data_IF_503716623647
#
_entry.id   IF_503716623647
#
_cell.length_a   1.000
_cell.length_b   1.000
_cell.length_c   1.000
_cell.angle_alpha   90.00
_cell.angle_beta   90.00
_cell.angle_gamma   90.00
#
_symmetry.space_group_name_H-M   'P 1'
#
loop_
_entity.id
_entity.type
_entity.pdbx_description
1 polymer ?
#
# COMPACT_ATOMS: atom_id res chain seq x y z
N UNK A 1 -16.23 -0.18 13.21
CA UNK A 1 -17.29 -1.36 12.55
C UNK A 1 -17.07 -2.70 12.74
N UNK A 2 -16.33 -3.46 12.31
CA UNK A 2 -15.97 -5.11 12.20
C UNK A 2 -15.89 -5.29 13.53
N UNK A 3 -15.60 -4.70 14.86
CA UNK A 3 -15.47 -5.27 15.94
C UNK A 3 -16.84 -5.28 16.48
N UNK A 4 -17.98 -4.24 16.04
CA UNK A 4 -19.21 -3.84 16.57
C UNK A 4 -20.29 -5.44 15.54
N UNK A 5 -19.66 -5.85 14.03
CA UNK A 5 -20.19 -6.98 13.96
C UNK A 5 -19.90 -8.24 14.57
N UNK A 6 -18.67 -8.17 15.09
CA UNK A 6 -17.94 -9.05 15.68
C UNK A 6 -19.21 -9.11 16.92
N UNK A 7 -18.54 -8.39 17.76
CA UNK A 7 -19.85 -8.18 19.35
C UNK A 7 -21.13 -9.07 18.63
N UNK A 8 -21.68 -8.86 17.33
CA UNK A 8 -23.66 -9.08 16.88
C UNK A 8 -23.13 -10.42 16.08
N UNK A 9 -22.26 -10.93 16.60
CA UNK A 9 -21.89 -12.91 15.85
C UNK A 9 -21.11 -12.59 14.86
N UNK A 10 -20.78 -11.86 14.17
CA UNK A 10 -20.03 -11.68 12.90
C UNK A 10 -18.70 -12.96 13.10
N UNK A 11 -18.53 -13.88 12.48
CA UNK A 11 -17.57 -15.00 12.63
C UNK A 11 -16.50 -14.76 11.08
N UNK A 12 -15.41 -14.27 11.66
CA UNK A 12 -14.16 -14.06 11.32
C UNK A 12 -13.15 -14.12 11.99
N UNK A 13 -12.13 -14.63 11.17
CA UNK A 13 -10.64 -14.49 11.45
C UNK A 13 -9.71 -13.58 10.92
N UNK A 14 -9.21 -12.73 11.50
CA UNK A 14 -8.82 -11.20 10.77
C UNK A 14 -6.83 -11.51 10.53
N UNK A 15 -6.34 -11.02 9.53
CA UNK A 15 -4.49 -10.74 9.84
C UNK A 15 -4.30 -9.37 9.61
N UNK A 16 -3.70 -8.96 10.53
CA UNK A 16 -3.54 -8.03 10.63
C UNK A 16 -2.35 -7.00 9.59
N UNK A 17 -2.72 -6.28 8.95
CA UNK A 17 -1.04 -5.15 7.76
C UNK A 17 -0.20 -4.48 8.58
N UNK A 18 -0.45 -4.28 10.22
CA UNK A 18 0.44 -3.34 10.84
C UNK A 18 0.12 -3.61 12.23
N UNK A 19 1.12 -3.37 13.39
CA UNK A 19 1.16 -3.71 14.60
C UNK A 19 0.11 -2.63 15.18
N UNK A 20 -0.30 -1.36 14.47
CA UNK A 20 -1.36 -0.39 15.24
C UNK A 20 -2.62 -1.21 14.71
N UNK A 21 -2.67 -2.04 13.48
CA UNK A 21 -4.01 -2.54 13.54
C UNK A 21 -4.15 -3.64 13.43
N UNK A 22 -2.93 -4.31 14.82
CA UNK A 22 -3.42 -5.54 15.39
C UNK A 22 -3.50 -5.37 16.90
N UNK A 23 -2.90 -4.24 17.15
CA UNK A 23 -3.42 -3.71 18.48
C UNK A 23 -5.27 -2.70 18.99
N UNK A 24 -5.14 -2.42 17.83
CA UNK A 24 -6.42 -2.08 17.48
C UNK A 24 -7.92 -3.27 17.67
N UNK A 25 -7.60 -4.12 16.81
CA UNK A 25 -8.56 -5.41 16.60
C UNK A 25 -8.10 -6.15 18.42
N UNK A 26 -7.15 -6.11 18.70
CA UNK A 26 -6.89 -6.91 20.01
C UNK A 26 -7.97 -6.10 21.14
N UNK A 27 -7.93 -4.75 21.01
CA UNK A 27 -8.76 -3.86 21.86
C UNK A 27 -10.27 -4.27 21.43
N UNK A 28 -10.73 -4.95 20.17
CA UNK A 28 -11.93 -4.82 20.36
C UNK A 28 -13.02 -6.44 19.85
N UNK A 29 -11.51 -7.06 20.50
CA UNK A 29 -11.57 -8.53 20.74
C UNK A 29 -12.09 -9.01 19.45
N UNK A 30 -11.51 -8.56 17.89
CA UNK A 30 -11.47 -9.24 16.82
C UNK A 30 -10.54 -10.49 16.85
N UNK A 31 -10.77 -11.73 16.23
CA UNK A 31 -10.13 -12.41 16.18
C UNK A 31 -9.22 -12.39 15.26
N UNK A 32 -7.75 -12.71 15.78
CA UNK A 32 -6.62 -12.70 15.05
C UNK A 32 -6.12 -13.95 14.42
N UNK A 33 -4.87 -14.03 13.69
CA UNK A 33 -4.10 -15.34 13.11
C UNK A 33 -3.35 -14.94 12.64
N UNK A 34 -1.70 -15.50 11.92
CA UNK A 34 -1.34 -15.16 11.22
C UNK A 34 -1.28 -15.66 9.88
N UNK A 35 -0.63 -15.07 8.69
CA UNK A 35 -0.13 -15.98 7.43
C UNK A 35 0.39 -17.07 7.15
N UNK A 36 1.07 -17.48 8.60
CA UNK A 36 1.64 -18.72 8.59
C UNK A 36 1.03 -20.23 9.28
N UNK A 37 0.04 -19.26 10.10
CA UNK A 37 -1.17 -20.17 10.08
C UNK A 37 -2.44 -20.64 9.03
N UNK A 38 -3.15 -19.54 8.31
CA UNK A 38 -3.49 -18.82 7.84
C UNK A 38 -3.27 -18.48 6.07
N UNK A 39 -2.70 -19.08 5.46
CA UNK A 39 -2.01 -18.58 4.09
C UNK A 39 -2.55 -18.40 2.84
N UNK A 40 -3.96 -19.04 3.53
CA UNK A 40 -4.42 -17.99 2.31
C UNK A 40 -6.39 -16.99 2.96
N UNK A 41 -6.40 -16.19 1.94
CA UNK A 41 -7.55 -15.06 3.06
C UNK A 41 -8.88 -15.04 1.94
N UNK A 42 -9.88 -14.93 2.24
CA UNK A 42 -10.70 -14.73 1.19
C UNK A 42 -11.09 -12.99 0.81
N UNK A 43 -10.64 -12.62 1.36
CA UNK A 43 -10.55 -11.03 1.05
C UNK A 43 -10.20 -10.42 2.41
N UNK A 44 -9.03 -9.46 1.32
CA UNK A 44 -8.82 -7.81 1.72
C UNK A 44 -9.21 -6.92 1.72
N UNK A 45 -9.72 -6.27 2.77
CA UNK A 45 -10.05 -4.94 2.64
C UNK A 45 -9.25 -3.93 3.73
N UNK A 46 -9.07 -2.70 2.38
CA UNK A 46 -8.26 -1.80 2.79
C UNK A 46 -8.18 -0.83 2.15
N UNK A 47 -7.10 0.41 2.61
CA UNK A 47 -7.24 1.81 2.00
C UNK A 47 -6.08 1.86 1.16
N UNK A 48 -6.54 3.16 0.13
CA UNK A 48 -5.27 3.55 -0.49
C UNK A 48 -4.94 5.07 -0.64
N UNK A 49 -4.13 5.58 -1.10
CA UNK A 49 -3.13 6.66 -0.72
C UNK A 49 -3.95 7.17 -2.09
N UNK A 50 -3.77 6.83 -3.28
CA UNK A 50 -4.18 7.61 -4.59
C UNK A 50 -5.07 5.94 -5.67
N UNK A 51 -5.88 6.00 -6.52
CA UNK A 51 -6.39 5.33 -6.82
C UNK A 51 -6.90 5.25 -8.45
N UNK A 52 -6.40 4.93 -9.57
CA UNK A 52 -6.23 5.30 -10.90
C UNK A 52 -7.87 4.73 -11.69
N UNK A 53 -7.97 5.39 -12.74
CA UNK A 53 -9.01 4.57 -13.89
C UNK A 53 -9.06 3.06 -13.98
N UNK A 54 -7.66 2.73 -13.92
CA UNK A 54 -7.67 0.56 -13.88
C UNK A 54 -7.59 0.11 -12.70
N UNK A 55 -7.60 0.53 -11.21
CA UNK A 55 -7.76 0.18 -10.34
C UNK A 55 -6.45 -0.07 -9.57
N UNK A 56 -5.09 0.82 -10.43
CA UNK A 56 -4.03 0.92 -10.29
C UNK A 56 -4.10 1.74 -8.78
N UNK A 57 -3.48 1.14 -7.71
CA UNK A 57 -2.85 2.08 -6.78
C UNK A 57 -1.60 2.30 -6.38
N UNK A 58 -1.65 3.72 -5.33
CA UNK A 58 -0.56 4.15 -4.47
C UNK A 58 -1.08 3.48 -3.25
N UNK A 59 0.09 3.00 -2.25
CA UNK A 59 -0.39 2.80 -1.04
C UNK A 59 1.08 2.76 -0.04
N UNK A 60 1.07 2.82 1.12
CA UNK A 60 2.30 2.98 1.92
C UNK A 60 2.21 4.01 2.49
N UNK A 61 1.12 5.07 2.32
CA UNK A 61 1.41 6.85 3.26
C UNK A 61 1.57 6.47 5.02
N UNK A 62 1.39 5.26 5.08
CA UNK A 62 1.02 4.80 6.63
C UNK A 62 2.16 4.16 7.06
N UNK A 63 3.32 3.39 6.06
CA UNK A 63 4.36 2.62 6.04
C UNK A 63 4.33 1.62 6.21
N UNK A 64 2.98 1.10 5.81
CA UNK A 64 2.55 -0.46 6.18
C UNK A 64 2.65 -1.25 4.69
N UNK A 65 2.94 -0.85 3.58
CA UNK A 65 2.87 -1.14 2.51
C UNK A 65 3.35 -2.72 2.06
N UNK A 66 4.54 -3.32 3.09
CA UNK A 66 4.89 -4.68 2.65
C UNK A 66 4.19 -5.47 3.21
N UNK A 67 3.73 -5.34 4.50
CA UNK A 67 2.66 -6.29 4.90
C UNK A 67 1.39 -5.90 4.11
N UNK A 68 0.99 -5.08 3.73
CA UNK A 68 -0.67 -4.71 3.07
C UNK A 68 -0.37 -5.38 1.70
N UNK A 69 0.65 -5.60 0.95
CA UNK A 69 0.84 -6.13 -0.05
C UNK A 69 1.14 -7.63 0.17
N UNK A 70 2.05 -8.15 1.18
CA UNK A 70 1.82 -9.45 1.34
C UNK A 70 0.34 -10.50 1.14
N UNK A 71 -0.20 -9.37 2.40
CA UNK A 71 -1.58 -10.00 2.52
C UNK A 71 -2.85 -9.76 1.23
N UNK A 72 -2.54 -8.65 0.81
CA UNK A 72 -3.48 -8.40 -0.60
C UNK A 72 -2.90 -9.27 -1.24
N UNK A 73 -1.53 -9.79 -1.61
CA UNK A 73 -1.66 -11.09 -2.90
C UNK A 73 -1.70 -12.59 -1.73
N UNK A 74 -2.04 -12.51 -0.53
CA UNK A 74 -2.32 -13.72 -0.46
C UNK A 74 -3.62 -13.83 0.03
N UNK A 75 -4.86 -13.09 -0.71
CA UNK A 75 -6.18 -12.83 -0.72
C UNK A 75 -6.85 -13.20 -1.97
N UNK A 76 -7.64 -13.97 -1.81
CA UNK A 76 -8.85 -14.46 -3.49
C UNK A 76 -8.98 -12.97 -4.04
N UNK A 77 -9.42 -11.76 -3.30
CA UNK A 77 -9.65 -10.53 -3.35
C UNK A 77 -9.36 -9.89 -2.97
N UNK A 78 -9.58 -8.34 -3.18
CA UNK A 78 -9.17 -7.14 -2.68
C UNK A 78 -9.78 -6.21 -2.94
N UNK A 79 -10.48 -5.35 -1.87
CA UNK A 79 -11.40 -4.38 -2.07
C UNK A 79 -10.80 -2.99 -1.34
N UNK A 80 -10.81 -2.71 -1.56
CA UNK A 80 -10.30 -0.97 -1.48
C UNK A 80 -11.49 0.05 -1.04
N UNK A 81 -11.19 0.51 0.22
CA UNK A 81 -12.59 1.62 0.68
C UNK A 81 -11.38 3.03 0.50
N UNK A 82 -12.21 4.22 0.05
CA UNK A 82 -10.98 5.34 0.05
C UNK A 82 -12.46 6.45 0.03
N UNK A 83 -12.22 7.61 -0.16
CA UNK A 83 -12.94 8.92 -0.24
C UNK A 83 -12.83 9.64 -1.43
N UNK A 84 -13.30 9.95 -2.19
CA UNK A 84 -13.20 10.58 -3.90
C UNK A 84 -12.35 11.99 -3.76
N UNK A 85 -11.17 12.00 -3.30
CA UNK A 85 -9.85 12.48 -3.04
C UNK A 85 -8.89 11.72 -3.59
N UNK A 86 -9.07 10.61 -3.78
CA UNK A 86 -8.18 9.40 -3.65
C UNK A 86 -8.12 8.85 -5.47
N UNK A 87 -9.41 9.57 -5.75
CA UNK A 87 -9.22 9.15 -7.23
C UNK A 87 -8.11 10.23 -8.02
N UNK A 88 -7.69 9.77 -8.71
CA UNK A 88 -6.89 10.44 -10.36
C UNK A 88 -7.19 9.61 -11.60
N UNK A 89 -6.62 10.07 -12.62
CA UNK A 89 -6.16 9.60 -14.11
C UNK A 89 -5.65 9.03 -13.78
N UNK A 90 -4.30 9.55 -13.32
CA UNK A 90 -2.95 8.96 -13.78
C UNK A 90 -2.25 8.87 -12.28
N UNK A 91 -1.83 8.06 -11.89
CA UNK A 91 -0.90 8.42 -10.39
C UNK A 91 0.14 8.71 -10.55
N UNK A 92 0.21 9.17 -8.96
CA UNK A 92 1.27 10.55 -9.22
C UNK A 92 0.89 11.74 -8.14
N UNK A 93 0.25 11.91 -7.87
CA UNK A 93 -0.36 12.93 -7.03
C UNK A 93 0.06 12.94 -5.75
N UNK A 94 -0.11 11.53 -5.37
CA UNK A 94 0.47 11.36 -4.18
C UNK A 94 1.79 10.83 -4.13
N UNK A 95 2.94 11.36 -3.59
CA UNK A 95 4.11 10.33 -3.22
C UNK A 95 4.43 8.96 -3.02
N UNK A 96 4.93 8.05 -4.66
CA UNK A 96 5.01 6.95 -3.95
C UNK A 96 6.14 6.43 -3.38
N UNK A 97 5.70 5.58 -2.00
CA UNK A 97 6.61 5.02 -0.80
C UNK A 97 7.35 3.84 -1.41
N UNK A 98 8.38 4.16 -0.81
CA UNK A 98 9.67 3.06 -1.57
C UNK A 98 10.12 1.95 -0.13
N UNK A 99 9.98 0.77 0.13
CA UNK A 99 10.72 0.38 1.36
C UNK A 99 11.86 -0.26 1.29
N UNK A 100 13.22 0.36 1.97
CA UNK A 100 14.50 -0.37 1.57
C UNK A 100 14.74 -0.60 2.89
N UNK A 101 16.05 -1.37 3.04
CA UNK A 101 17.02 -1.90 3.62
C UNK A 101 17.44 -0.81 3.80
N UNK A 102 18.28 -0.86 5.37
CA UNK A 102 18.87 0.59 6.06
C UNK A 102 20.65 0.23 5.38
N UNK A 103 20.94 -0.62 4.99
CA UNK A 103 22.54 -0.72 4.89
C UNK A 103 22.42 -0.44 3.04
N UNK A 104 23.29 0.36 3.07
CA UNK A 104 23.66 1.17 1.66
C UNK A 104 22.41 2.19 1.35
N UNK A 105 21.53 2.66 2.06
CA UNK A 105 20.96 3.55 2.35
C UNK A 105 20.70 4.94 1.29
N UNK A 106 21.85 5.46 0.70
CA UNK A 106 22.49 6.65 -0.11
C UNK A 106 22.78 5.92 -1.86
N UNK A 107 23.27 4.64 -1.70
CA UNK A 107 23.56 3.99 -2.67
C UNK A 107 21.99 3.66 -3.62
N UNK A 108 21.28 3.34 -2.84
CA UNK A 108 20.10 2.14 -3.05
C UNK A 108 18.85 3.58 -3.90
N UNK A 109 18.92 4.67 -2.50
CA UNK A 109 18.66 5.64 -3.33
C UNK A 109 18.85 6.77 -4.88
N UNK A 110 20.47 5.98 -4.86
CA UNK A 110 20.69 7.03 -5.67
C UNK A 110 20.38 5.79 -7.84
N UNK A 111 20.62 4.16 -6.85
CA UNK A 111 19.81 3.28 -7.74
C UNK A 111 18.16 3.71 -8.37
N UNK A 112 17.53 3.89 -7.11
CA UNK A 112 15.90 4.76 -7.70
C UNK A 112 15.85 5.34 -8.14
N UNK A 113 16.63 6.41 -7.86
CA UNK A 113 16.71 7.79 -8.75
C UNK A 113 17.49 7.79 -10.51
N UNK A 114 17.76 7.19 -10.66
CA UNK A 114 18.41 6.52 -12.14
C UNK A 114 17.52 5.79 -12.87
N UNK A 115 16.87 4.74 -11.98
CA UNK A 115 15.73 3.73 -12.58
C UNK A 115 14.55 4.21 -13.02
N UNK A 116 14.04 5.08 -12.02
CA UNK A 116 12.77 5.95 -12.25
C UNK A 116 12.71 6.94 -13.59
N UNK A 117 14.17 7.66 -13.35
CA UNK A 117 14.42 8.31 -14.31
C UNK A 117 14.66 7.49 -15.77
N UNK A 118 14.97 6.37 -16.02
CA UNK A 118 14.70 5.76 -17.43
C UNK A 118 13.71 5.23 -17.21
N UNK A 119 12.52 4.89 -16.55
CA UNK A 119 11.58 4.81 -16.40
C UNK A 119 10.61 6.08 -16.87
N UNK A 120 10.92 7.38 -17.09
CA UNK A 120 10.17 8.88 -17.35
C UNK A 120 9.67 8.90 -16.20
N UNK A 121 9.75 8.44 -14.79
CA UNK A 121 9.80 9.10 -13.77
C UNK A 121 10.43 10.05 -12.98
N UNK A 122 10.18 11.57 -12.88
CA UNK A 122 11.80 12.06 -12.31
C UNK A 122 10.81 13.20 -11.38
N UNK A 123 11.18 13.39 -10.41
CA UNK A 123 10.63 13.81 -9.23
C UNK A 123 11.75 13.90 -7.97
N UNK A 124 11.41 14.85 -6.98
CA UNK A 124 12.25 14.69 -5.60
C UNK A 124 12.09 13.17 -4.86
N UNK A 125 13.42 12.72 -4.20
CA UNK A 125 13.20 11.39 -3.51
C UNK A 125 14.28 12.39 -2.17
N UNK A 126 13.10 11.44 -1.19
CA UNK A 126 13.81 12.07 0.23
C UNK A 126 13.44 10.81 1.03
N UNK A 127 14.00 10.53 2.40
CA UNK A 127 13.87 9.99 3.32
C UNK A 127 12.88 10.04 3.94
N UNK A 128 12.07 9.30 4.49
CA UNK A 128 10.79 9.71 5.03
C UNK A 128 11.22 10.54 6.47
N UNK A 129 10.42 11.37 7.48
CA UNK A 129 10.64 11.18 8.26
C UNK A 129 10.13 10.72 9.88
N UNK A 130 10.02 10.37 10.96
CA UNK A 130 9.29 10.01 11.74
C UNK A 130 9.09 11.29 12.20
N UNK A 131 8.30 11.14 13.52
CA UNK A 131 7.55 12.05 14.19
C UNK A 131 8.58 12.28 15.23
N UNK A 132 9.50 12.07 15.67
CA UNK A 132 10.50 12.53 16.46
C UNK A 132 12.12 13.23 15.26
N UNK A 133 11.87 13.57 14.25
CA UNK A 133 12.81 14.38 13.72
C UNK A 133 14.00 12.81 13.19
N UNK A 134 14.16 11.95 13.45
CA UNK A 134 14.59 10.78 13.24
C UNK A 134 13.72 9.91 11.59
N UNK A 135 14.16 9.32 10.74
CA UNK A 135 13.77 8.36 9.99
C UNK A 135 13.19 7.61 10.45
N UNK A 136 11.58 7.78 9.61
CA UNK A 136 10.93 6.63 10.10
C UNK A 136 10.89 5.50 9.60
N UNK A 137 10.56 4.49 10.43
CA UNK A 137 11.14 3.28 10.64
C UNK A 137 9.68 2.17 10.42
N UNK A 138 9.89 1.30 9.58
CA UNK A 138 8.82 0.19 9.56
C UNK A 138 8.55 -0.89 10.44
N UNK A 139 7.62 -1.60 10.68
CA UNK A 139 7.46 -2.88 11.32
C UNK A 139 8.37 -3.92 11.26
N UNK A 140 8.87 -4.01 9.99
CA UNK A 140 10.50 -5.19 9.68
C UNK A 140 11.18 -4.48 10.21
N UNK A 141 11.93 -3.30 10.43
CA UNK A 141 12.74 -2.22 10.79
C UNK A 141 13.40 -1.68 9.94
N UNK A 142 13.06 -1.54 8.84
CA UNK A 142 13.12 -0.92 7.20
C UNK A 142 12.78 0.58 7.63
N UNK A 143 13.60 0.89 6.15
CA UNK A 143 12.95 2.77 6.21
C UNK A 143 12.06 2.80 4.96
N UNK A 144 11.46 3.85 4.60
CA UNK A 144 10.95 4.20 3.32
C UNK A 144 11.87 5.64 2.81
N UNK A 145 11.60 5.45 1.63
CA UNK A 145 12.06 6.40 0.74
C UNK A 145 10.44 7.09 -0.10
N UNK A 146 10.23 8.15 0.16
CA UNK A 146 9.17 9.11 -0.74
C UNK A 146 9.63 9.51 -2.16
N UNK A 147 9.01 8.96 -3.23
CA UNK A 147 9.31 10.01 -4.49
C UNK A 147 8.04 10.76 -4.91
N UNK A 148 8.45 11.72 -5.02
CA UNK A 148 7.24 12.58 -5.39
C UNK A 148 7.65 12.81 -6.80
N UNK A 149 6.79 11.77 -7.23
CA UNK A 149 6.88 11.43 -9.20
C UNK A 149 5.41 12.26 -9.65
N UNK A 150 5.68 13.42 -9.99
CA UNK A 150 4.25 14.67 -10.68
C UNK A 150 3.52 13.42 -11.74
N UNK A 151 3.74 12.29 -12.60
CA UNK A 151 2.80 11.57 -12.64
C UNK A 151 4.09 10.26 -13.21
N UNK A 152 3.44 9.08 -12.96
CA UNK A 152 3.42 7.81 -13.47
C UNK A 152 2.70 7.28 -14.41
N UNK A 153 3.32 7.64 -15.97
CA UNK A 153 2.36 7.03 -17.19
C UNK A 153 2.65 5.42 -17.57
N UNK A 154 3.81 5.34 -17.03
CA UNK A 154 4.10 3.57 -17.12
C UNK A 154 4.15 2.73 -15.78
N UNK A 155 3.49 2.78 -14.64
CA UNK A 155 3.06 2.31 -13.66
C UNK A 155 3.84 0.74 -13.02
N UNK A 156 3.62 -0.09 -14.22
CA UNK A 156 4.34 -1.23 -14.08
C UNK A 156 5.93 -1.62 -15.06
N UNK A 157 5.98 -0.51 -15.74
CA UNK A 157 7.98 -0.70 -16.06
C UNK A 157 8.45 0.13 -15.04
N UNK A 158 8.07 1.46 -14.38
CA UNK A 158 8.60 1.66 -12.97
C UNK A 158 8.80 0.21 -11.96
N UNK A 159 7.35 -0.24 -11.73
CA UNK A 159 7.25 -1.16 -10.79
C UNK A 159 8.24 -2.35 -11.23
N UNK A 160 8.49 -2.88 -12.38
CA UNK A 160 9.38 -3.54 -12.55
C UNK A 160 11.09 -3.26 -12.64
N UNK A 161 11.24 -1.99 -12.60
CA UNK A 161 12.47 -1.58 -12.47
C UNK A 161 12.91 -1.21 -10.61
N UNK A 162 12.28 -1.41 -10.54
CA UNK A 162 12.10 -1.02 -9.00
C UNK A 162 12.55 -1.80 -8.14
N UNK A 163 11.61 -2.93 -8.00
CA UNK A 163 12.01 -4.39 -8.12
C UNK A 163 13.34 -5.45 -8.31
N UNK A 164 14.18 -4.84 -9.01
CA UNK A 164 15.51 -4.60 -9.85
C UNK A 164 16.59 -4.19 -8.97
N UNK A 165 16.19 -3.38 -8.22
CA UNK A 165 17.46 -2.13 -7.32
C UNK A 165 17.64 -3.00 -6.36
N UNK A 166 18.95 -3.50 -6.27
CA UNK A 166 19.12 -4.35 -4.66
C UNK A 166 19.39 -3.38 -3.03
N UNK A 167 18.60 -3.51 -2.24
CA UNK A 167 18.47 -2.70 -1.26
C UNK A 167 16.63 -2.30 -1.08
N UNK A 168 16.11 -2.44 -2.28
CA UNK A 168 14.81 -2.18 -2.29
C UNK A 168 14.39 -3.60 -1.69
N UNK A 169 13.01 -3.30 -0.90
CA UNK A 169 12.17 -4.80 -0.38
C UNK A 169 10.94 -4.80 -1.20
N UNK A 170 10.22 -3.29 -0.86
CA UNK A 170 9.10 -3.27 -1.65
C UNK A 170 8.90 -1.84 -2.20
N UNK A 171 7.59 -1.49 -3.10
CA UNK A 171 6.82 -0.25 -3.79
C UNK A 171 5.90 -0.12 -3.22
N UNK A 172 4.95 0.92 -2.97
CA UNK A 172 3.64 1.22 -2.99
C UNK A 172 3.18 1.08 -4.24
N UNK A 173 3.43 1.01 -5.44
CA UNK A 173 2.59 0.35 -6.37
C UNK A 173 2.07 -0.95 -6.60
N UNK A 174 0.56 -0.88 -6.18
CA UNK A 174 -0.19 -1.96 -6.33
C UNK A 174 -1.13 -2.36 -7.51
N UNK A 175 -0.70 -3.06 -8.58
CA UNK A 175 -1.14 -3.12 -9.77
C UNK A 175 -1.74 -4.70 -9.67
N UNK A 176 -2.34 -5.10 -10.40
CA UNK A 176 -3.60 -5.86 -10.89
C UNK A 176 -3.92 -6.62 -9.45
N UNK A 177 -3.74 -6.17 -8.21
CA UNK A 177 -3.85 -6.52 -6.68
C UNK A 177 -5.61 -6.04 -6.58
N UNK A 178 -6.68 -4.42 -7.07
CA UNK A 178 -7.31 -4.42 -6.66
C UNK A 178 -8.73 -4.95 -7.78
N UNK A 179 -9.71 -5.86 -7.12
CA UNK A 179 -10.81 -5.71 -7.90
C UNK A 179 -11.90 -4.97 -7.82
N UNK A 180 -11.89 -4.26 -6.38
CA UNK A 180 -12.96 -3.36 -6.46
C UNK A 180 -12.73 -2.20 -5.41
N UNK A 181 -12.98 -0.57 -5.62
CA UNK A 181 -13.03 0.06 -5.39
C UNK A 181 -14.52 0.60 -4.79
N UNK A 182 -14.35 0.68 -3.16
CA UNK A 182 -15.65 1.32 -2.75
C UNK A 182 -15.57 2.90 -1.98
N UNK A 183 -16.00 4.11 -2.85
CA UNK A 183 -15.44 5.15 -2.46
C UNK A 183 -16.75 6.58 -2.33
N UNK A 184 -16.51 6.88 -1.46
CA UNK A 184 -17.18 7.63 -0.96
C UNK A 184 -16.91 9.07 -0.90
N UNK A 185 -18.02 9.91 -1.96
CA UNK A 185 -17.73 11.20 -2.39
C UNK A 185 -19.76 12.17 -1.64
N UNK A 186 -19.26 13.51 -1.82
CA UNK A 186 -20.20 14.34 -1.76
C UNK A 186 -21.59 13.88 -2.08
N UNK A 187 -21.45 12.96 -3.49
CA UNK A 187 -22.71 12.72 -4.46
C UNK A 187 -23.36 11.09 -4.25
N UNK A 188 -22.45 10.68 -2.65
CA UNK A 188 -22.94 9.54 -2.27
C UNK A 188 -21.46 8.52 -2.52
N UNK A 189 -22.10 7.05 -2.55
CA UNK A 189 -21.34 6.06 -2.72
C UNK A 189 -20.88 5.38 -4.08
N UNK A 190 -19.89 5.27 -4.79
CA UNK A 190 -19.51 4.42 -5.76
C UNK A 190 -18.93 2.99 -5.66
N UNK A 191 -18.92 2.41 -6.55
CA UNK A 191 -18.54 1.20 -6.95
C UNK A 191 -17.70 1.03 -7.97
N UNK A 192 -16.50 0.95 -8.36
CA UNK A 192 -15.72 1.33 -9.14
C UNK A 192 -15.45 -0.87 -9.73
N UNK A 193 -15.22 -0.89 -10.53
CA UNK A 193 -14.45 -3.14 -10.71
C UNK A 193 -13.73 -2.60 -11.60
N UNK A 194 -13.03 -3.42 -11.51
CA UNK A 194 -11.94 -3.69 -12.85
C UNK A 194 -12.63 -3.89 -14.20
N UNK A 195 -11.62 -3.71 -15.08
CA UNK A 195 -12.39 -3.59 -16.47
C UNK A 195 -12.72 -5.15 -16.86
N UNK A 196 -11.81 -6.01 -16.41
CA UNK A 196 -11.87 -7.54 -16.78
C UNK A 196 -12.26 -7.91 -15.52
N UNK A 197 -13.48 -7.90 -14.47
CA UNK A 197 -13.89 -8.45 -13.69
C UNK A 197 -15.63 -8.62 -14.04
#
# INVERSE_FOLDING_TARGET
EVGARVRDGLNVICVPTSEETRARAEALNIPLTTLDETPHLDLTVDGADEIDDQLRLIKGGGGALLREKIVATASERMVVIADDRKLSRTLGSHPLPIEVVRFGLKATMQLIHALSAEAGCEGEIRLRPGNDGRPFVTDQGNLIVDCAFPKIAEPEVLAFALARVPGVVEHGLFLGLCDMAIVAGANGVQVLKHPSA
#
